data_IF_707618321620
#
_entry.id   IF_707618321620
#
_cell.length_a   1.000
_cell.length_b   1.000
_cell.length_c   1.000
_cell.angle_alpha   90.00
_cell.angle_beta   90.00
_cell.angle_gamma   90.00
#
_symmetry.space_group_name_H-M   'P 1'
#
loop_
_entity.id
_entity.type
_entity.pdbx_description
1 polymer ?
#
# COMPACT_ATOMS: atom_id res chain seq x y z
N UNK A 1 23.36 -33.19 10.64
CA UNK A 1 23.71 -31.63 10.56
C UNK A 1 23.03 -31.24 9.40
N UNK A 2 21.99 -29.95 9.25
CA UNK A 2 22.25 -28.75 8.43
C UNK A 2 21.33 -27.80 8.92
N UNK A 3 22.39 -27.06 9.57
CA UNK A 3 21.91 -25.36 10.62
C UNK A 3 20.83 -24.41 9.37
N UNK A 4 20.39 -24.00 9.11
CA UNK A 4 19.73 -22.93 8.40
C UNK A 4 19.91 -21.74 9.48
N UNK A 5 21.26 -21.12 9.24
CA UNK A 5 21.25 -20.32 9.95
C UNK A 5 20.61 -19.06 9.06
N UNK A 6 19.16 -18.53 9.21
CA UNK A 6 18.77 -17.43 8.71
C UNK A 6 19.48 -16.07 9.34
N UNK A 7 19.78 -15.43 8.58
CA UNK A 7 20.54 -13.57 8.74
C UNK A 7 19.13 -12.96 9.60
N UNK A 8 19.20 -13.08 10.78
CA UNK A 8 17.97 -11.63 11.07
C UNK A 8 19.47 -10.72 11.19
N UNK A 9 19.45 -9.60 10.27
CA UNK A 9 20.07 -8.61 10.47
C UNK A 9 19.19 -8.03 11.83
N UNK A 10 20.63 -7.58 12.26
CA UNK A 10 19.96 -6.45 13.74
C UNK A 10 19.34 -5.23 13.16
N UNK A 11 18.23 -4.93 13.45
CA UNK A 11 17.41 -4.30 13.36
C UNK A 11 18.20 -2.55 13.54
N UNK A 12 19.11 -2.38 14.68
CA UNK A 12 20.39 -1.57 14.24
C UNK A 12 21.24 -0.91 13.40
N UNK A 13 20.97 -1.72 12.44
CA UNK A 13 22.49 -1.58 11.23
C UNK A 13 21.82 -1.33 9.93
N UNK A 14 20.09 -1.49 9.86
CA UNK A 14 20.08 -1.24 8.60
C UNK A 14 20.04 0.31 8.43
N UNK A 15 20.53 0.43 7.02
CA UNK A 15 21.43 1.69 6.57
C UNK A 15 20.26 2.51 6.72
N UNK A 16 20.23 4.49 6.74
CA UNK A 16 18.55 5.06 6.58
C UNK A 16 18.07 4.87 5.17
N UNK A 17 18.72 4.59 4.31
CA UNK A 17 18.36 4.63 2.96
C UNK A 17 17.68 3.03 2.65
N UNK A 18 17.85 2.20 3.23
CA UNK A 18 17.38 0.67 3.40
C UNK A 18 16.21 0.64 4.80
N UNK A 19 16.18 1.43 5.53
CA UNK A 19 14.87 1.80 6.59
C UNK A 19 13.94 2.65 5.73
N UNK A 20 14.46 4.00 5.12
CA UNK A 20 13.20 4.53 4.38
C UNK A 20 12.38 3.74 3.27
N UNK A 21 13.02 3.15 2.77
CA UNK A 21 12.63 2.23 1.44
C UNK A 21 11.53 0.93 2.01
N UNK A 22 12.07 0.19 3.29
CA UNK A 22 11.22 -0.49 3.84
C UNK A 22 10.24 0.44 4.05
N UNK A 23 10.19 1.30 5.06
CA UNK A 23 9.48 2.00 5.58
C UNK A 23 8.17 2.53 4.24
N UNK A 24 8.62 3.10 3.30
CA UNK A 24 7.62 2.95 2.42
C UNK A 24 6.42 2.33 1.30
N UNK A 25 7.52 0.73 1.49
CA UNK A 25 6.93 -0.38 0.82
C UNK A 25 5.61 -0.87 1.92
N UNK A 26 5.65 -1.12 3.35
CA UNK A 26 4.91 -1.03 4.40
C UNK A 26 3.75 -0.31 4.58
N UNK A 27 3.98 1.03 4.02
CA UNK A 27 3.26 2.11 4.25
C UNK A 27 2.49 1.93 2.85
N UNK A 28 2.80 1.44 1.74
CA UNK A 28 2.27 1.14 0.18
C UNK A 28 1.44 -0.30 0.38
N UNK A 29 1.87 -1.18 1.04
CA UNK A 29 1.08 -2.37 1.13
C UNK A 29 -0.47 -2.09 2.19
N UNK A 30 -0.03 -1.16 2.91
CA UNK A 30 -1.53 -0.73 3.53
C UNK A 30 -2.79 -0.83 2.41
N UNK A 31 -2.12 0.55 1.32
CA UNK A 31 -3.03 1.09 0.97
C UNK A 31 -3.42 -0.44 -0.16
N UNK A 32 -2.28 -1.01 -0.37
CA UNK A 32 -2.62 -1.87 -1.33
C UNK A 32 -3.95 -3.03 -1.11
N UNK A 33 -3.67 -3.48 0.37
CA UNK A 33 -4.47 -4.33 0.70
C UNK A 33 -5.77 -4.24 1.42
N UNK A 34 -5.85 -3.30 2.10
CA UNK A 34 -6.76 -2.33 3.20
C UNK A 34 -7.68 -1.98 1.97
N UNK A 35 -7.92 -1.80 0.86
CA UNK A 35 -8.73 -1.82 -0.50
C UNK A 35 -9.70 -2.32 -0.64
N UNK A 36 -11.30 -2.13 -0.61
CA UNK A 36 -12.33 -2.92 -1.08
C UNK A 36 -11.90 -2.84 -2.63
N UNK A 37 -11.86 -3.89 -3.50
CA UNK A 37 -11.69 -4.12 -5.02
C UNK A 37 -12.65 -3.59 -5.96
N UNK A 38 -13.99 -3.82 -5.18
CA UNK A 38 -15.19 -3.58 -5.82
C UNK A 38 -15.59 -2.23 -6.46
N UNK A 39 -15.18 -0.83 -5.19
CA UNK A 39 -15.50 -0.05 -5.55
C UNK A 39 -14.52 0.95 -5.00
N UNK A 40 -13.05 0.49 -4.73
CA UNK A 40 -12.12 1.28 -4.26
C UNK A 40 -12.10 2.09 -3.42
N UNK A 41 -12.88 1.96 -2.47
CA UNK A 41 -12.60 2.60 -1.05
C UNK A 41 -11.77 1.84 -0.14
N UNK A 42 -11.51 2.61 0.89
CA UNK A 42 -9.95 1.82 1.53
C UNK A 42 -10.41 2.39 2.90
N UNK A 43 -10.19 1.12 3.98
CA UNK A 43 -10.67 1.47 5.49
C UNK A 43 -9.64 2.61 5.91
N UNK A 44 -10.43 2.87 6.91
CA UNK A 44 -9.25 4.16 7.94
C UNK A 44 -8.39 3.31 9.14
N UNK A 45 -8.47 2.30 9.34
CA UNK A 45 -7.54 1.05 10.29
C UNK A 45 -7.56 -0.18 9.39
N UNK A 46 -6.46 -1.05 10.08
CA UNK A 46 -6.47 -2.55 10.05
C UNK A 46 -7.37 -2.59 11.02
N UNK A 47 -8.00 -2.13 12.04
CA UNK A 47 -9.05 -2.78 12.89
C UNK A 47 -9.87 -3.93 11.53
N UNK A 48 -10.74 -5.09 12.35
CA UNK A 48 -11.33 -5.68 11.35
C UNK A 48 -12.72 -4.74 11.64
N UNK A 49 -13.70 -4.92 10.67
CA UNK A 49 -14.88 -3.63 9.97
C UNK A 49 -14.65 -2.45 10.60
N UNK A 50 -13.47 -1.97 10.00
CA UNK A 50 -13.34 -0.16 10.56
C UNK A 50 -14.05 0.50 9.47
N UNK A 51 -14.75 1.45 9.41
CA UNK A 51 -15.03 2.26 8.11
C UNK A 51 -13.82 3.01 6.87
N UNK A 52 -14.58 2.53 6.17
CA UNK A 52 -13.55 3.76 4.87
C UNK A 52 -14.21 5.13 5.04
N UNK A 53 -13.28 6.20 5.23
CA UNK A 53 -12.79 7.11 5.01
C UNK A 53 -12.57 8.28 3.76
N UNK A 54 -13.17 9.14 3.38
CA UNK A 54 -12.52 10.24 1.95
C UNK A 54 -10.73 10.36 2.35
N UNK A 55 -10.58 10.62 3.62
CA UNK A 55 -9.08 11.23 4.09
C UNK A 55 -8.01 10.16 3.38
N UNK A 56 -8.61 8.62 3.56
CA UNK A 56 -7.89 7.73 3.53
C UNK A 56 -7.59 7.08 1.70
N UNK A 57 -9.20 6.96 1.15
CA UNK A 57 -8.99 7.33 -0.16
C UNK A 57 -8.04 8.29 -0.81
N UNK A 58 -7.94 9.46 -0.20
CA UNK A 58 -7.16 10.41 -0.85
C UNK A 58 -5.88 9.99 -0.75
N UNK A 59 -5.50 9.48 0.11
CA UNK A 59 -4.13 9.56 0.16
C UNK A 59 -4.00 7.84 -0.15
N UNK A 60 -4.68 6.96 -1.03
CA UNK A 60 -4.67 5.53 -2.02
C UNK A 60 -4.41 6.02 -3.07
N UNK A 61 -5.36 7.06 -3.33
CA UNK A 61 -4.91 7.90 -5.02
C UNK A 61 -3.23 8.11 -5.06
N UNK A 62 -2.72 9.08 -3.84
CA UNK A 62 -1.48 10.12 -4.16
C UNK A 62 -0.44 8.68 -4.34
N UNK A 63 -1.08 7.71 -3.09
CA UNK A 63 0.22 6.73 -2.98
C UNK A 63 0.02 5.64 -4.55
N UNK A 64 -1.23 5.73 -5.50
CA UNK A 64 -0.76 4.88 -7.04
C UNK A 64 0.69 5.32 -7.57
N UNK A 65 0.25 6.59 -8.05
CA UNK A 65 1.65 6.73 -9.03
C UNK A 65 2.65 7.01 -8.37
N UNK A 66 3.14 6.93 -6.70
CA UNK A 66 4.65 7.02 -6.31
C UNK A 66 4.95 5.14 -6.24
N UNK A 67 3.90 4.54 -6.26
CA UNK A 67 4.29 3.00 -6.01
C UNK A 67 4.32 2.40 -7.75
N UNK A 68 4.06 3.09 -8.39
CA UNK A 68 4.34 3.05 -10.07
C UNK A 68 6.02 3.57 -10.09
N UNK A 69 6.15 4.56 -10.44
CA UNK A 69 7.71 5.19 -9.98
C UNK A 69 8.19 4.48 -8.99
N UNK A 70 8.02 3.69 -8.11
CA UNK A 70 8.99 2.87 -7.56
C UNK A 70 9.23 1.88 -7.99
N UNK A 71 8.76 1.31 -8.98
CA UNK A 71 7.87 0.24 -9.15
C UNK A 71 7.48 -0.70 -8.35
N UNK A 72 6.78 -0.57 -7.42
CA UNK A 72 6.02 -1.40 -6.97
C UNK A 72 5.02 -2.38 -7.57
N UNK A 73 4.52 -1.19 -8.13
CA UNK A 73 3.34 -2.27 -8.84
C UNK A 73 3.38 -1.85 -10.58
N UNK A 74 2.83 -2.59 -11.37
CA UNK A 74 2.61 -1.97 -13.37
C UNK A 74 1.63 -0.71 -12.59
N UNK A 75 1.75 -0.10 -14.30
CA UNK A 75 0.94 1.38 -14.29
C UNK A 75 -0.10 0.80 -14.51
N UNK A 76 -1.02 0.07 -15.24
CA UNK A 76 -1.80 -0.42 -15.98
C UNK A 76 -2.51 -0.74 -14.63
N UNK A 77 -1.98 -2.07 -13.84
CA UNK A 77 -2.64 -2.29 -12.17
C UNK A 77 -3.49 -0.98 -11.36
N UNK A 78 -2.33 -0.06 -11.24
CA UNK A 78 -2.48 1.15 -10.67
C UNK A 78 -3.55 2.43 -11.19
N UNK A 79 -3.80 2.14 -12.65
CA UNK A 79 -4.70 3.06 -13.27
C UNK A 79 -5.96 2.27 -12.87
N UNK A 80 -6.31 0.78 -13.11
CA UNK A 80 -7.37 0.18 -13.04
C UNK A 80 -8.09 0.50 -11.48
N UNK A 81 -7.36 0.26 -10.43
CA UNK A 81 -7.22 0.66 -8.96
C UNK A 81 -8.13 2.09 -9.23
N UNK A 82 -7.47 2.81 -9.77
CA UNK A 82 -7.84 4.67 -9.60
C UNK A 82 -8.76 4.71 -10.04
N UNK A 83 -9.43 4.27 -11.71
CA UNK A 83 -10.64 4.36 -12.02
C UNK A 83 -11.61 3.88 -11.12
N UNK A 84 -11.56 2.63 -10.86
CA UNK A 84 -12.21 1.85 -9.72
C UNK A 84 -12.81 3.01 -8.92
N UNK A 85 -12.11 3.46 -8.16
CA UNK A 85 -12.37 4.77 -7.12
C UNK A 85 -12.75 5.93 -7.91
N UNK A 86 -12.50 6.25 -8.67
CA UNK A 86 -13.27 7.89 -9.27
C UNK A 86 -14.63 7.39 -9.87
N UNK A 87 -14.68 6.04 -10.04
CA UNK A 87 -16.00 5.69 -11.21
C UNK A 87 -17.09 5.66 -9.81
N UNK A 88 -16.75 5.07 -8.57
CA UNK A 88 -17.42 4.86 -7.47
C UNK A 88 -18.12 5.83 -6.85
N UNK A 89 -16.87 7.03 -6.73
CA UNK A 89 -16.86 8.05 -6.11
C UNK A 89 -17.88 9.41 -6.88
N UNK A 90 -18.29 9.01 -8.48
CA UNK A 90 -18.85 10.14 -9.28
C UNK A 90 -20.11 9.34 -9.46
N UNK A 91 -20.16 7.77 -9.51
CA UNK A 91 -21.60 7.55 -9.82
C UNK A 91 -22.63 6.59 -8.48
N UNK A 92 -21.86 7.04 -7.29
CA UNK A 92 -22.84 6.51 -6.16
C UNK A 92 -23.39 7.77 -5.47
#
# INVERSE_FOLDING_TARGET
MNNRKQSHADPKQVGNEELLNNLQRVTFDYFWHEVNPQNGLVADSTRSGSPASTATVGFALTIYPIAVERGFVPRDEAVARTLTTLRFLLES
#
